data_IF_669373103746
#
_entry.id   IF_669373103746
#
_cell.length_a   1.000
_cell.length_b   1.000
_cell.length_c   1.000
_cell.angle_alpha   90.00
_cell.angle_beta   90.00
_cell.angle_gamma   90.00
#
_symmetry.space_group_name_H-M   'P 1'
#
loop_
_entity.id
_entity.type
_entity.pdbx_description
1 polymer ?
#
# COMPACT_ATOMS: atom_id res chain seq x y z
N UNK A 1 -22.06 -15.70 -4.64
CA UNK A 1 -21.54 -14.50 -4.04
C UNK A 1 -22.25 -13.29 -4.33
N UNK A 2 -22.62 -12.21 -2.85
CA UNK A 2 -23.46 -11.39 -3.23
C UNK A 2 -23.26 -10.27 -3.96
N UNK A 3 -24.03 -9.87 -4.56
CA UNK A 3 -23.38 -8.29 -5.24
C UNK A 3 -22.75 -7.64 -4.28
N UNK A 4 -23.17 -6.94 -3.42
CA UNK A 4 -22.15 -6.13 -2.45
C UNK A 4 -20.46 -6.64 -2.29
N UNK A 5 -20.40 -8.18 -2.02
CA UNK A 5 -19.05 -8.71 -1.95
C UNK A 5 -18.54 -8.28 -3.27
N UNK A 6 -18.95 -8.30 -4.97
CA UNK A 6 -18.26 -7.84 -6.08
C UNK A 6 -18.20 -6.48 -6.16
N UNK A 7 -19.19 -5.70 -5.60
CA UNK A 7 -18.63 -4.46 -5.41
C UNK A 7 -17.62 -3.92 -4.70
N UNK A 8 -17.56 -4.92 -3.72
CA UNK A 8 -15.81 -4.51 -2.66
C UNK A 8 -14.49 -4.22 -3.22
N UNK A 9 -15.10 -5.95 -4.10
CA UNK A 9 -13.84 -6.18 -4.38
C UNK A 9 -13.00 -5.75 -5.72
N UNK A 10 -14.05 -4.97 -6.57
CA UNK A 10 -13.91 -4.10 -7.67
C UNK A 10 -13.18 -3.14 -7.34
N UNK A 11 -14.11 -2.44 -5.96
CA UNK A 11 -13.10 -1.10 -5.39
C UNK A 11 -11.75 -1.16 -4.87
N UNK A 12 -11.81 -2.18 -4.11
CA UNK A 12 -10.40 -2.76 -3.78
C UNK A 12 -9.36 -3.21 -4.95
N UNK A 13 -9.80 -3.84 -6.19
CA UNK A 13 -8.75 -3.43 -7.13
C UNK A 13 -8.54 -2.62 -7.72
N UNK A 14 -9.55 -1.35 -7.86
CA UNK A 14 -9.01 -0.43 -8.54
C UNK A 14 -8.39 0.74 -8.09
N UNK A 15 -8.30 0.78 -6.44
CA UNK A 15 -7.55 1.57 -5.47
C UNK A 15 -5.89 0.45 -5.46
N UNK A 16 -5.92 -0.63 -5.30
CA UNK A 16 -4.26 -1.03 -5.84
C UNK A 16 -4.40 -0.84 -7.18
N UNK A 17 -5.15 -1.04 -8.23
CA UNK A 17 -4.20 -0.51 -9.33
C UNK A 17 -4.05 0.65 -9.37
N UNK A 18 -4.77 1.73 -8.81
CA UNK A 18 -4.28 3.50 -8.75
C UNK A 18 -2.40 3.70 -8.10
N UNK A 19 -2.79 2.83 -6.72
CA UNK A 19 -1.93 2.65 -5.85
C UNK A 19 -0.40 2.47 -6.74
N UNK A 20 -0.79 1.17 -7.75
CA UNK A 20 0.38 0.67 -7.94
C UNK A 20 1.04 1.70 -9.37
N UNK A 21 -0.23 2.08 -10.02
CA UNK A 21 0.11 3.00 -11.02
C UNK A 21 0.92 4.41 -10.50
N UNK A 22 0.69 4.97 -9.09
CA UNK A 22 1.31 5.93 -8.43
C UNK A 22 2.56 5.46 -8.26
N UNK A 23 3.09 4.30 -7.43
CA UNK A 23 4.70 4.09 -7.44
C UNK A 23 5.25 3.91 -8.66
N UNK A 24 4.82 3.68 -9.66
CA UNK A 24 5.19 3.53 -10.51
C UNK A 24 5.68 5.35 -11.35
N UNK A 25 4.50 5.86 -11.59
CA UNK A 25 4.77 6.89 -11.65
C UNK A 25 5.97 8.07 -10.33
N UNK A 26 5.81 7.73 -9.30
CA UNK A 26 6.78 7.79 -8.71
C UNK A 26 8.19 7.47 -8.84
N UNK A 27 8.43 6.33 -9.54
CA UNK A 27 9.60 6.12 -10.15
C UNK A 27 10.36 7.26 -11.31
N UNK A 28 9.31 7.53 -11.95
CA UNK A 28 9.56 8.76 -13.25
C UNK A 28 9.81 9.86 -12.65
N UNK A 29 8.72 10.68 -11.55
CA UNK A 29 9.23 11.88 -11.15
C UNK A 29 10.18 12.01 -10.12
N UNK A 30 11.41 11.25 -10.27
CA UNK A 30 12.43 11.19 -8.91
C UNK A 30 12.48 11.17 -7.61
N UNK A 31 13.60 12.10 -6.84
CA UNK A 31 13.54 12.35 -5.75
C UNK A 31 12.10 13.37 -4.77
N UNK A 32 12.20 14.36 -5.47
CA UNK A 32 10.93 15.34 -5.35
C UNK A 32 9.69 14.81 -5.18
N UNK A 33 9.41 13.56 -5.92
CA UNK A 33 7.85 12.61 -5.87
C UNK A 33 7.84 11.80 -4.89
N UNK A 34 8.65 11.39 -4.07
CA UNK A 34 8.89 10.38 -3.36
C UNK A 34 9.08 11.15 -1.88
N UNK A 35 9.14 12.47 -2.09
CA UNK A 35 8.95 13.54 -0.92
C UNK A 35 7.63 13.66 -0.74
N UNK A 36 7.02 14.29 -1.75
CA UNK A 36 5.82 14.66 -1.85
C UNK A 36 4.70 13.88 -1.43
N UNK A 37 4.71 12.56 -1.88
CA UNK A 37 4.08 11.56 -1.37
C UNK A 37 3.99 11.07 -0.13
N UNK A 38 4.97 11.81 0.52
CA UNK A 38 5.08 11.13 2.03
C UNK A 38 6.16 9.55 2.40
N UNK A 39 7.06 9.65 1.50
CA UNK A 39 8.58 8.57 1.54
C UNK A 39 9.25 9.12 2.75
N UNK A 40 9.46 7.82 3.70
CA UNK A 40 10.45 8.05 4.90
C UNK A 40 11.22 8.96 4.08
N UNK A 41 11.89 9.75 5.20
CA UNK A 41 12.79 10.73 4.68
C UNK A 41 14.00 10.00 4.63
N UNK A 42 14.54 8.55 4.84
CA UNK A 42 15.83 7.66 4.58
C UNK A 42 15.73 7.32 2.86
N UNK A 43 14.34 6.98 2.94
CA UNK A 43 14.24 6.52 1.52
C UNK A 43 14.56 7.95 0.30
N UNK A 44 14.08 8.82 0.41
CA UNK A 44 13.93 10.16 0.20
C UNK A 44 15.73 10.32 -0.10
N UNK A 45 16.22 10.88 1.30
CA UNK A 45 17.68 10.63 0.97
C UNK A 45 18.56 9.67 0.40
N UNK A 46 18.18 8.22 0.02
CA UNK A 46 18.64 7.35 -1.18
C UNK A 46 18.23 7.66 -2.15
N UNK A 47 17.33 8.01 -2.90
CA UNK A 47 16.68 8.70 -3.99
C UNK A 47 17.37 9.70 -4.48
N UNK A 48 18.06 10.79 -3.64
CA UNK A 48 18.37 11.74 -4.07
C UNK A 48 20.08 11.47 -4.27
N UNK A 49 20.36 10.31 -3.98
CA UNK A 49 21.92 10.12 -3.39
C UNK A 49 22.05 9.09 -4.77
N UNK A 50 20.82 8.72 -5.39
CA UNK A 50 20.97 7.80 -6.64
C UNK A 50 21.52 6.29 -6.28
N UNK A 51 20.53 6.00 -5.28
CA UNK A 51 20.75 4.88 -4.52
C UNK A 51 19.84 3.75 -4.95
N UNK A 52 20.04 2.76 -6.01
CA UNK A 52 19.00 2.08 -6.45
C UNK A 52 18.29 1.44 -5.55
N UNK A 53 18.63 1.02 -4.68
CA UNK A 53 17.21 0.61 -3.69
C UNK A 53 15.95 1.08 -3.35
N UNK A 54 16.14 2.89 -3.55
CA UNK A 54 14.93 3.73 -3.72
C UNK A 54 13.96 3.11 -4.92
N UNK A 55 14.55 2.91 -5.95
CA UNK A 55 13.39 2.72 -7.05
C UNK A 55 13.02 0.80 -6.83
N UNK A 56 14.28 0.27 -6.39
CA UNK A 56 13.82 -0.95 -6.08
C UNK A 56 12.60 -1.20 -5.23
N UNK A 57 12.72 -0.35 -4.18
CA UNK A 57 12.03 -0.46 -3.23
C UNK A 57 10.06 -0.33 -3.67
N UNK A 58 10.04 1.31 -4.23
CA UNK A 58 8.70 1.54 -4.97
C UNK A 58 8.52 0.57 -5.69
N UNK A 59 9.61 -0.11 -6.77
CA UNK A 59 9.22 -1.16 -8.00
C UNK A 59 8.40 -2.60 -7.18
N UNK A 60 9.04 -2.97 -5.85
CA UNK A 60 8.67 -4.52 -5.20
C UNK A 60 7.00 -3.57 -4.70
N UNK A 61 6.39 -2.40 -4.47
CA UNK A 61 5.34 -2.31 -3.67
C UNK A 61 4.45 -1.98 -5.09
N UNK A 62 4.84 -1.52 -5.89
CA UNK A 62 4.49 -1.79 -7.25
C UNK A 62 3.67 -2.71 -7.62
N UNK A 63 4.56 -3.68 -7.59
CA UNK A 63 3.82 -5.63 -7.78
C UNK A 63 3.21 -6.01 -6.91
N UNK A 64 3.36 -5.76 -5.74
CA UNK A 64 3.04 -6.34 -4.84
C UNK A 64 1.24 -5.91 -4.65
N UNK A 65 1.03 -4.39 -5.11
CA UNK A 65 -0.16 -3.74 -5.03
C UNK A 65 -0.91 -4.30 -6.55
N UNK A 66 -0.08 -4.27 -7.93
CA UNK A 66 -0.88 -4.71 -9.00
C UNK A 66 -1.15 -6.55 -8.60
N UNK A 67 -0.73 -7.09 -8.07
CA UNK A 67 -0.92 -8.49 -7.30
C UNK A 67 -2.51 -8.89 -6.68
N UNK A 68 -2.12 -7.79 -5.70
CA UNK A 68 -3.69 -7.30 -4.89
C UNK A 68 -4.70 -6.88 -5.65
N UNK A 69 -4.41 -6.72 -7.07
CA UNK A 69 -5.67 -5.90 -7.94
C UNK A 69 -6.02 -6.94 -8.71
N UNK A 70 -4.97 -7.64 -8.81
CA UNK A 70 -5.24 -9.06 -10.09
C UNK A 70 -5.99 -9.89 -8.78
N UNK A 71 -5.69 -10.11 -7.56
CA UNK A 71 -6.58 -10.92 -6.74
C UNK A 71 -7.84 -10.67 -6.42
N UNK A 72 -8.53 -9.28 -6.41
CA UNK A 72 -9.17 -8.75 -6.50
C UNK A 72 -10.07 -8.90 -7.65
N UNK A 73 -9.97 -8.66 -8.69
CA UNK A 73 -10.63 -8.27 -9.74
C UNK A 73 -11.17 -10.21 -10.27
N UNK A 74 -10.02 -11.04 -9.80
CA UNK A 74 -10.16 -12.50 -10.25
C UNK A 74 -11.15 -12.77 -9.33
N UNK A 75 -11.51 -12.47 -8.05
CA UNK A 75 -12.29 -12.80 -7.32
C UNK A 75 -13.66 -11.96 -7.22
N UNK A 76 -13.83 -10.67 -7.87
CA UNK A 76 -15.22 -10.44 -8.81
C UNK A 76 -15.59 -10.73 -9.73
N UNK A 77 -14.53 -11.63 -10.26
CA UNK A 77 -15.00 -12.58 -11.32
C UNK A 77 -15.00 -11.78 -12.68
N UNK A 78 -13.84 -10.39 -12.85
CA UNK A 78 -13.57 -9.91 -14.55
C UNK A 78 -12.61 -10.72 -14.97
N UNK A 79 -11.92 -11.06 -14.40
CA UNK A 79 -10.34 -12.06 -14.72
C UNK A 79 -10.59 -13.58 -14.59
N UNK A 80 -10.08 -14.22 -15.13
CA UNK A 80 -9.79 -15.77 -14.69
C UNK A 80 -9.64 -15.89 -13.50
N UNK A 81 -10.01 -17.37 -12.63
CA UNK A 81 -9.68 -17.28 -11.83
C UNK A 81 -8.22 -17.80 -11.35
N UNK A 82 -7.64 -17.32 -10.57
CA UNK A 82 -6.06 -17.52 -10.27
C UNK A 82 -6.16 -18.75 -9.12
N UNK A 83 -4.89 -19.18 -9.22
CA UNK A 83 -4.82 -20.39 -8.71
C UNK A 83 -4.58 -19.99 -6.94
N UNK A 84 -5.42 -20.71 -5.81
CA UNK A 84 -5.33 -20.67 -4.56
C UNK A 84 -6.20 -19.15 -4.03
N UNK A 85 -6.60 -18.90 -4.97
CA UNK A 85 -7.53 -17.96 -5.14
C UNK A 85 -8.27 -17.04 -3.46
N UNK A 86 -8.57 -18.20 -2.82
CA UNK A 86 -9.21 -18.18 -1.39
C UNK A 86 -8.22 -18.12 -0.66
N UNK A 87 -6.73 -18.72 -0.62
CA UNK A 87 -5.74 -18.56 0.47
C UNK A 87 -4.92 -16.87 0.17
N UNK A 88 -5.00 -16.65 -1.17
CA UNK A 88 -4.51 -15.29 -1.88
C UNK A 88 -5.20 -14.14 -1.13
N UNK A 89 -6.86 -13.95 -1.31
CA UNK A 89 -7.55 -12.97 -0.65
C UNK A 89 -7.39 -13.67 0.93
N UNK A 90 -7.47 -14.86 1.34
CA UNK A 90 -7.07 -14.45 3.14
C UNK A 90 -5.73 -14.31 3.16
N UNK A 91 -4.38 -13.95 2.72
CA UNK A 91 -3.36 -13.76 3.31
C UNK A 91 -3.46 -12.03 3.06
N UNK A 92 -3.82 -11.81 1.80
CA UNK A 92 -3.76 -10.28 2.30
C UNK A 92 -4.79 -9.99 2.73
N UNK A 93 -5.86 -10.00 2.99
CA UNK A 93 -6.69 -9.50 4.30
C UNK A 93 -6.03 -9.52 5.75
N UNK A 94 -5.78 -10.53 5.78
CA UNK A 94 -4.92 -10.83 7.28
C UNK A 94 -3.99 -9.67 7.33
N UNK A 95 -3.10 -9.71 5.91
CA UNK A 95 -1.73 -8.78 6.23
C UNK A 95 -2.38 -7.32 6.19
N UNK A 96 -3.16 -6.79 5.47
CA UNK A 96 -3.54 -5.77 5.35
C UNK A 96 -4.77 -5.56 7.31
N UNK A 97 -4.90 -6.59 7.54
CA UNK A 97 -5.85 -6.47 9.18
C UNK A 97 -4.39 -6.08 10.05
N UNK A 98 -3.79 -6.88 9.88
CA UNK A 98 -2.43 -6.89 11.34
C UNK A 98 -2.07 -5.52 10.87
N UNK A 99 -1.38 -4.83 9.56
CA UNK A 99 -1.12 -3.90 9.29
C UNK A 99 -1.57 -2.43 10.17
N UNK A 100 -3.53 -2.70 9.78
CA UNK A 100 -3.92 -1.81 10.22
C UNK A 100 -4.30 -1.40 11.94
N UNK A 101 -3.99 -2.93 12.35
CA UNK A 101 -4.40 -3.25 14.28
C UNK A 101 -3.34 -2.85 14.76
N UNK A 102 -1.96 -2.95 13.83
CA UNK A 102 -0.86 -2.56 14.75
C UNK A 102 -0.17 -1.09 14.79
N UNK A 103 -0.49 -0.85 13.82
CA UNK A 103 -0.21 0.37 12.84
C UNK A 103 -1.20 1.76 13.80
N UNK A 104 -1.97 1.56 13.71
CA UNK A 104 -3.26 2.48 14.27
C UNK A 104 -2.92 2.75 15.91
N UNK A 105 -2.59 2.09 16.49
CA UNK A 105 -2.82 2.24 17.95
C UNK A 105 -1.02 2.99 18.36
N UNK A 106 -0.22 2.34 17.56
CA UNK A 106 1.76 2.46 17.75
C UNK A 106 1.49 4.03 17.10
N UNK A 107 0.64 4.68 16.34
CA UNK A 107 0.38 5.67 15.89
C UNK A 107 0.11 6.48 16.76
N UNK A 108 -1.44 6.12 17.81
CA UNK A 108 -1.99 7.11 18.31
C UNK A 108 -1.12 7.00 19.88
N UNK A 109 -0.69 6.28 20.34
CA UNK A 109 -0.01 6.08 21.61
C UNK A 109 1.00 6.14 22.18
N UNK A 110 2.32 6.18 20.92
CA UNK A 110 3.97 6.07 20.76
C UNK A 110 4.25 6.69 20.05
N UNK A 111 4.02 8.61 19.52
CA UNK A 111 4.46 8.45 17.88
C UNK A 111 6.01 8.56 17.83
N UNK A 112 6.99 8.77 19.11
CA UNK A 112 7.97 8.25 19.13
C UNK A 112 8.91 7.12 19.21
N UNK A 113 8.04 6.20 19.25
CA UNK A 113 8.70 5.01 18.35
C UNK A 113 8.79 4.33 17.13
N UNK A 114 7.95 5.48 16.05
CA UNK A 114 8.33 5.30 14.97
C UNK A 114 9.24 6.25 14.38
N UNK A 115 9.90 7.05 14.95
CA UNK A 115 10.96 8.09 14.55
C UNK A 115 11.82 7.68 13.43
N UNK A 116 12.34 6.09 13.87
CA UNK A 116 13.12 5.82 13.45
C UNK A 116 12.89 4.77 11.89
N UNK A 117 11.54 4.48 12.06
CA UNK A 117 10.87 4.04 10.85
C UNK A 117 10.50 5.15 10.07
N UNK A 118 9.42 5.91 10.20
CA UNK A 118 9.12 7.23 9.80
C UNK A 118 9.51 8.39 10.25
N UNK A 119 9.62 9.35 9.71
CA UNK A 119 9.81 10.67 10.36
C UNK A 119 8.30 11.37 10.94
N UNK A 120 7.77 10.43 11.45
CA UNK A 120 6.07 10.55 12.23
C UNK A 120 6.55 11.58 12.93
N UNK A 121 6.72 12.84 12.93
CA UNK A 121 6.47 14.25 13.57
C UNK A 121 5.50 14.64 13.76
N UNK A 122 4.10 14.60 13.03
CA UNK A 122 2.98 14.69 12.40
C UNK A 122 2.30 13.70 12.42
N UNK A 123 0.84 13.54 12.50
CA UNK A 123 0.73 12.72 11.99
C UNK A 123 -0.17 12.87 11.03
N UNK A 124 0.93 12.09 9.82
CA UNK A 124 0.45 12.68 8.53
C UNK A 124 -1.12 12.16 7.91
N UNK A 125 -2.05 12.82 8.14
CA UNK A 125 -3.12 12.53 7.42
C UNK A 125 -3.29 11.35 6.15
N UNK A 126 -2.40 11.20 5.65
CA UNK A 126 -2.44 10.12 4.56
C UNK A 126 -2.26 8.74 5.57
N UNK A 127 -1.44 8.71 6.53
CA UNK A 127 -0.88 7.34 7.24
C UNK A 127 -2.23 6.97 7.52
N UNK A 128 -3.06 7.90 8.06
CA UNK A 128 -4.22 7.48 8.80
C UNK A 128 -5.63 7.21 7.82
N UNK A 129 -5.55 7.56 6.54
CA UNK A 129 -6.45 7.21 5.79
C UNK A 129 -5.87 6.09 4.79
N UNK A 130 -4.94 6.10 4.64
CA UNK A 130 -4.26 4.32 4.40
C UNK A 130 -4.67 3.06 5.27
N UNK A 131 -4.39 3.88 6.54
CA UNK A 131 -4.88 2.64 7.84
C UNK A 131 -6.31 2.52 7.67
N UNK A 132 -7.54 3.62 7.62
CA UNK A 132 -8.43 3.31 7.31
C UNK A 132 -9.20 2.66 6.87
N UNK A 133 -8.72 2.75 5.24
CA UNK A 133 -8.97 2.02 4.10
C UNK A 133 -8.21 0.75 4.34
N UNK A 134 -7.23 0.53 4.86
CA UNK A 134 -7.22 -1.00 5.26
C UNK A 134 -7.88 -1.77 5.83
N UNK A 135 -8.91 -1.20 7.24
CA UNK A 135 -9.36 -1.88 7.82
C UNK A 135 -11.23 -1.55 7.15
N UNK A 136 -11.47 -1.16 5.92
CA UNK A 136 -13.00 -1.19 5.66
C UNK A 136 -12.56 -2.06 4.45
#
# INVERSE_FOLDING_TARGET
>A
MSQFVKGYLLLAGIAASAGALLHIAILFGGPDWYAFFGAPQGLVAMARAGNIRAPISCLLIATFLALLAAYAFSGAGLIRRLPALRLGLASISTILILRGVLFAPLIIWRPGTLSGICNCRSVDTFIIVTSVLCLA
#
